data_IF_423147370823
#
_entry.id   IF_423147370823
#
_cell.length_a   1.000
_cell.length_b   1.000
_cell.length_c   1.000
_cell.angle_alpha   90.00
_cell.angle_beta   90.00
_cell.angle_gamma   90.00
#
_symmetry.space_group_name_H-M   'P 1'
#
loop_
_entity.id
_entity.type
_entity.pdbx_description
1 polymer ?
#
# COMPACT_ATOMS: atom_id res chain seq x y z
N UNK A 1 -8.54 -30.53 -8.03
CA UNK A 1 -8.79 -29.50 -9.77
C UNK A 1 -7.99 -28.96 -10.24
N UNK A 2 -7.75 -28.96 -11.15
CA UNK A 2 -6.60 -28.34 -12.37
C UNK A 2 -7.43 -26.91 -13.31
N UNK A 3 -6.53 -26.14 -13.26
CA UNK A 3 -6.90 -24.72 -14.20
C UNK A 3 -6.02 -24.47 -14.68
N UNK A 4 -6.00 -23.33 -16.53
CA UNK A 4 -5.23 -23.30 -16.67
C UNK A 4 -6.02 -21.83 -17.28
N UNK A 5 -5.68 -20.35 -17.24
CA UNK A 5 -6.26 -19.08 -17.67
C UNK A 5 -5.81 -19.22 -19.18
N UNK A 6 -6.86 -18.76 -19.64
CA UNK A 6 -6.87 -18.27 -20.97
C UNK A 6 -6.93 -16.62 -21.18
N UNK A 7 -5.83 -16.26 -21.99
CA UNK A 7 -5.62 -14.94 -22.42
C UNK A 7 -6.03 -15.04 -23.88
N UNK A 8 -6.27 -13.90 -24.38
CA UNK A 8 -6.89 -13.55 -25.58
C UNK A 8 -6.45 -12.06 -25.90
N UNK A 9 -5.42 -12.25 -27.11
CA UNK A 9 -4.87 -10.82 -28.02
C UNK A 9 -6.12 -9.85 -28.25
N UNK A 10 -6.52 -8.70 -27.93
CA UNK A 10 -7.48 -7.51 -28.14
C UNK A 10 -6.85 -6.02 -28.51
N UNK A 11 -7.35 -5.73 -29.47
CA UNK A 11 -7.02 -4.20 -29.26
C UNK A 11 -7.64 -3.49 -28.39
N UNK A 12 -6.80 -2.84 -27.69
CA UNK A 12 -6.88 -2.01 -26.41
C UNK A 12 -6.76 -0.34 -26.99
N UNK A 13 -7.90 0.15 -26.74
CA UNK A 13 -7.71 1.99 -26.94
C UNK A 13 -7.15 2.24 -25.60
N UNK A 14 -5.85 3.51 -25.52
CA UNK A 14 -5.35 4.13 -24.63
C UNK A 14 -4.43 5.38 -24.92
N UNK A 15 -4.33 6.07 -23.87
CA UNK A 15 -3.82 7.11 -24.41
C UNK A 15 -2.50 7.39 -23.79
N UNK A 16 -1.24 8.07 -24.21
CA UNK A 16 0.01 8.40 -23.71
C UNK A 16 0.23 9.55 -23.62
N UNK A 17 1.34 10.44 -23.65
CA UNK A 17 1.73 11.59 -23.58
C UNK A 17 2.86 10.99 -25.32
N UNK A 18 2.70 12.31 -26.00
CA UNK A 18 3.79 12.38 -27.37
C UNK A 18 5.22 11.68 -26.29
N UNK A 19 5.62 10.94 -27.22
CA UNK A 19 7.40 10.28 -26.86
C UNK A 19 6.83 8.72 -26.05
N UNK A 20 5.99 8.56 -25.59
CA UNK A 20 5.45 7.58 -24.43
C UNK A 20 4.29 6.84 -25.07
N UNK A 21 4.28 6.63 -26.55
CA UNK A 21 3.65 5.82 -27.04
C UNK A 21 3.91 4.60 -27.47
N UNK A 22 3.54 3.53 -27.42
CA UNK A 22 4.45 1.91 -27.35
C UNK A 22 4.85 2.07 -28.89
N UNK A 23 5.75 1.33 -29.31
CA UNK A 23 6.03 0.69 -30.61
C UNK A 23 4.67 -0.64 -30.97
N UNK A 24 4.26 -0.43 -32.29
CA UNK A 24 3.50 -1.14 -32.48
C UNK A 24 2.07 -0.23 -32.50
N UNK A 25 1.79 0.50 -31.84
CA UNK A 25 0.44 0.82 -31.62
C UNK A 25 -0.11 1.95 -32.73
N UNK A 26 -1.33 1.65 -33.12
CA UNK A 26 -1.93 2.27 -34.26
C UNK A 26 -2.75 3.74 -33.63
N UNK A 27 -2.14 4.72 -33.88
CA UNK A 27 -2.93 5.71 -34.02
C UNK A 27 -4.34 6.47 -33.98
N UNK A 28 -4.69 6.61 -33.08
CA UNK A 28 -6.11 6.84 -33.89
C UNK A 28 -6.29 8.40 -33.63
N UNK A 29 -5.58 9.10 -32.46
CA UNK A 29 -6.22 11.00 -32.54
C UNK A 29 -4.84 11.19 -31.68
N UNK A 30 -4.39 12.83 -32.01
CA UNK A 30 -4.01 13.36 -31.19
C UNK A 30 -4.57 14.71 -31.06
N UNK A 31 -4.27 15.44 -29.89
CA UNK A 31 -4.96 16.29 -29.42
C UNK A 31 -3.89 17.58 -28.37
N UNK A 32 -3.70 18.69 -28.49
CA UNK A 32 -3.18 19.22 -27.42
C UNK A 32 -3.52 19.48 -26.20
N UNK A 33 -2.93 19.15 -24.91
CA UNK A 33 -3.59 19.53 -23.54
C UNK A 33 -2.89 19.93 -23.26
N UNK A 34 -2.81 20.50 -21.55
CA UNK A 34 -2.10 20.90 -20.43
C UNK A 34 -1.39 19.62 -19.99
N UNK A 35 0.14 19.64 -20.00
CA UNK A 35 0.63 18.37 -19.10
C UNK A 35 1.07 18.61 -17.80
N UNK A 36 1.50 19.78 -17.43
CA UNK A 36 1.12 19.76 -16.30
C UNK A 36 1.66 21.17 -16.37
N UNK A 37 1.47 22.15 -14.70
CA UNK A 37 1.29 23.89 -14.56
C UNK A 37 3.23 23.48 -13.69
N UNK A 38 3.54 24.85 -14.53
CA UNK A 38 5.09 25.49 -14.07
C UNK A 38 4.57 26.75 -12.85
N UNK A 39 4.88 26.53 -11.94
CA UNK A 39 5.03 27.56 -10.72
C UNK A 39 6.13 28.59 -10.62
N UNK A 40 6.03 29.48 -11.71
CA UNK A 40 7.12 30.24 -11.41
C UNK A 40 7.65 31.04 -10.70
N UNK A 41 8.27 31.58 -9.80
CA UNK A 41 8.17 32.77 -8.98
C UNK A 41 8.59 34.06 -9.70
N UNK A 42 7.28 34.84 -9.99
CA UNK A 42 7.97 36.14 -10.78
C UNK A 42 8.20 37.51 -10.65
N UNK A 43 8.49 37.46 -8.64
CA UNK A 43 8.74 38.40 -8.22
C UNK A 43 8.95 38.23 -6.62
N UNK A 44 8.67 38.97 -6.07
CA UNK A 44 8.79 39.22 -4.42
C UNK A 44 7.36 40.58 -3.50
N UNK A 45 6.78 40.02 -2.67
CA UNK A 45 5.75 41.21 -2.50
C UNK A 45 6.35 41.47 -0.81
N UNK A 46 7.08 42.63 -0.48
CA UNK A 46 6.72 43.22 1.08
C UNK A 46 5.49 43.22 1.73
N UNK A 47 6.02 42.21 2.68
CA UNK A 47 4.54 42.06 3.55
C UNK A 47 5.55 42.55 5.19
N UNK A 48 4.67 43.08 6.02
CA UNK A 48 4.93 43.30 7.55
C UNK A 48 4.15 41.82 8.00
N UNK A 49 5.19 42.01 9.05
CA UNK A 49 4.06 41.22 10.62
C UNK A 49 4.38 41.63 11.82
N UNK A 50 3.67 42.05 12.59
CA UNK A 50 3.87 41.95 14.19
C UNK A 50 4.80 40.97 14.61
N UNK A 51 5.96 41.01 15.51
CA UNK A 51 6.86 40.07 16.17
C UNK A 51 6.46 40.41 17.90
N UNK A 52 6.06 39.66 18.36
CA UNK A 52 5.55 39.93 19.95
C UNK A 52 7.41 39.02 20.57
N UNK A 53 7.96 39.93 21.15
CA UNK A 53 9.28 39.17 21.89
C UNK A 53 9.15 39.49 23.69
N UNK A 54 9.65 38.92 24.39
CA UNK A 54 9.47 39.07 25.83
C UNK A 54 11.19 39.11 26.25
N UNK A 55 11.09 40.50 26.87
CA UNK A 55 12.43 40.73 26.80
C UNK A 55 12.47 41.21 28.26
N UNK A 56 13.77 40.46 28.89
CA UNK A 56 13.91 40.86 30.41
C UNK A 56 14.17 42.30 30.56
N UNK A 57 13.13 43.02 31.69
CA UNK A 57 13.40 44.69 31.46
C UNK A 57 13.66 44.82 32.92
N UNK A 58 13.68 44.06 34.02
CA UNK A 58 14.75 44.51 35.04
C UNK A 58 14.59 42.91 35.87
N UNK A 59 14.79 42.95 37.77
CA UNK A 59 14.44 42.32 38.54
C UNK A 59 13.99 42.95 39.81
N UNK A 60 13.22 42.43 40.29
CA UNK A 60 12.41 42.84 41.37
C UNK A 60 12.93 41.66 42.66
N UNK A 61 13.25 42.66 43.85
CA UNK A 61 14.31 41.46 44.97
C UNK A 61 12.19 41.51 45.66
N UNK A 62 12.27 39.88 45.97
CA UNK A 62 11.16 39.35 46.63
C UNK A 62 12.15 38.60 48.01
N UNK A 63 11.08 39.01 48.98
CA UNK A 63 11.77 38.14 50.43
C UNK A 63 10.85 36.84 50.65
N UNK A 64 12.29 35.97 50.73
CA UNK A 64 12.53 34.37 50.22
C UNK A 64 12.15 33.70 51.39
N UNK A 65 12.50 34.29 52.78
CA UNK A 65 12.61 33.98 53.91
C UNK A 65 13.35 35.04 55.27
N UNK A 66 13.12 34.52 56.17
CA UNK A 66 14.02 35.18 57.44
C UNK A 66 15.28 34.20 58.21
N UNK A 67 16.41 34.53 58.12
CA UNK A 67 17.40 33.96 58.90
C UNK A 67 17.96 34.36 60.29
N UNK A 68 17.49 33.59 61.29
CA UNK A 68 17.89 33.73 62.20
C UNK A 68 19.64 34.28 63.04
N UNK A 69 19.91 35.14 63.64
CA UNK A 69 21.05 35.94 64.23
C UNK A 69 21.76 35.28 65.09
N UNK A 70 20.92 34.40 66.10
CA UNK A 70 21.54 33.93 67.28
C UNK A 70 21.38 34.46 68.40
N UNK A 71 21.20 35.95 68.16
CA UNK A 71 20.89 36.84 69.48
C UNK A 71 19.37 37.94 69.95
N UNK A 72 18.58 36.47 69.48
CA UNK A 72 16.88 37.24 69.11
C UNK A 72 16.46 37.71 68.05
N UNK A 73 17.46 38.50 67.25
CA UNK A 73 17.10 39.52 65.65
C UNK A 73 17.15 38.89 64.63
N UNK A 74 16.30 38.68 63.38
CA UNK A 74 16.16 38.32 62.54
C UNK A 74 16.69 39.18 61.26
N UNK A 75 17.35 38.58 60.25
CA UNK A 75 17.67 39.56 58.97
C UNK A 75 16.58 38.74 57.93
N UNK A 76 16.07 39.55 57.19
CA UNK A 76 15.61 39.25 55.85
C UNK A 76 15.96 38.97 55.00
N UNK A 77 16.35 37.53 54.45
CA UNK A 77 16.58 37.07 52.82
C UNK A 77 16.05 37.29 51.38
N UNK A 78 16.53 37.99 50.64
CA UNK A 78 15.88 38.60 49.63
C UNK A 78 16.61 37.77 48.49
N UNK A 79 16.17 37.14 47.13
CA UNK A 79 16.20 36.55 46.37
C UNK A 79 15.60 37.77 45.01
N UNK A 80 16.46 37.84 43.96
CA UNK A 80 16.45 38.97 42.86
C UNK A 80 15.79 37.47 41.49
N UNK A 81 14.63 38.13 41.50
CA UNK A 81 13.68 37.71 40.20
C UNK A 81 13.70 38.57 39.01
N UNK A 82 13.79 37.86 38.15
CA UNK A 82 13.45 38.48 36.57
C UNK A 82 12.40 38.59 36.28
N UNK A 83 12.31 40.48 35.93
CA UNK A 83 10.88 40.69 35.54
C UNK A 83 10.70 41.18 33.95
N UNK A 84 10.36 40.65 33.23
CA UNK A 84 10.15 40.61 31.96
C UNK A 84 8.48 41.62 31.33
N UNK A 85 9.10 42.32 30.05
CA UNK A 85 7.89 42.82 29.38
C UNK A 85 7.98 42.30 27.97
N UNK A 86 6.51 42.25 27.70
CA UNK A 86 6.36 41.61 26.13
C UNK A 86 6.56 42.94 24.96
N UNK A 87 6.81 42.98 24.27
CA UNK A 87 7.35 44.08 23.55
C UNK A 87 6.90 43.65 21.75
N UNK A 88 6.26 44.54 21.30
CA UNK A 88 6.10 44.27 19.35
C UNK A 88 6.64 45.20 18.85
N UNK A 89 6.86 44.89 17.70
CA UNK A 89 7.79 45.12 16.66
C UNK A 89 7.42 45.01 15.18
N UNK A 90 7.44 45.72 14.39
CA UNK A 90 7.04 45.38 13.34
C UNK A 90 8.11 44.80 11.76
N UNK A 91 8.08 43.69 11.77
CA UNK A 91 9.19 43.66 10.83
C UNK A 91 8.46 43.64 9.05
N UNK A 92 9.49 43.68 8.62
CA UNK A 92 9.00 43.23 6.89
C UNK A 92 9.92 42.19 6.44
N UNK A 93 9.31 41.39 5.75
CA UNK A 93 9.93 40.55 5.03
C UNK A 93 9.44 40.26 3.19
N UNK A 94 10.21 39.58 2.22
CA UNK A 94 9.50 39.72 1.06
C UNK A 94 9.08 38.43 0.84
N UNK A 95 7.47 37.69 0.59
CA UNK A 95 7.13 37.20 0.08
C UNK A 95 7.19 37.10 -1.32
N UNK A 96 7.54 35.48 -1.59
CA UNK A 96 7.81 35.35 -3.10
C UNK A 96 6.25 35.00 -4.04
N UNK A 97 5.96 35.76 -5.28
CA UNK A 97 5.19 36.15 -5.94
C UNK A 97 4.91 34.87 -6.88
N UNK A 98 4.09 34.05 -7.03
CA UNK A 98 4.17 32.81 -8.34
C UNK A 98 3.06 33.08 -9.09
N UNK A 99 2.87 32.16 -10.43
CA UNK A 99 2.47 32.56 -11.62
C UNK A 99 2.28 31.34 -11.96
N UNK A 100 1.31 30.85 -12.34
CA UNK A 100 0.82 29.63 -12.63
C UNK A 100 0.77 29.63 -14.32
N UNK A 101 1.68 28.88 -15.15
CA UNK A 101 2.21 28.46 -16.70
C UNK A 101 1.23 27.46 -17.04
N UNK A 102 0.50 27.07 -17.70
CA UNK A 102 0.35 25.88 -18.41
C UNK A 102 1.21 25.53 -19.63
N UNK A 103 1.86 24.22 -19.09
CA UNK A 103 2.74 23.49 -20.48
C UNK A 103 1.68 22.08 -21.30
N UNK A 104 1.76 23.11 -22.37
CA UNK A 104 1.02 21.98 -23.18
C UNK A 104 2.31 21.11 -24.10
N UNK A 105 1.50 19.62 -24.17
CA UNK A 105 1.93 18.80 -25.00
C UNK A 105 1.07 18.00 -25.94
N UNK A 106 1.37 17.09 -26.65
CA UNK A 106 0.32 16.36 -27.89
C UNK A 106 -0.24 14.79 -26.56
N UNK A 107 -1.34 14.85 -26.55
CA UNK A 107 -1.52 13.71 -25.87
C UNK A 107 -2.21 12.80 -27.05
N UNK A 108 -1.85 11.75 -26.86
CA UNK A 108 -2.00 10.50 -28.39
C UNK A 108 -2.93 9.69 -27.81
N UNK A 109 -4.18 9.31 -28.15
CA UNK A 109 -4.93 8.20 -28.33
C UNK A 109 -4.67 7.29 -29.59
N UNK A 110 -3.55 5.99 -28.77
CA UNK A 110 -3.60 4.72 -29.77
C UNK A 110 -4.41 3.38 -29.51
N UNK A 111 -4.35 2.58 -30.17
CA UNK A 111 -4.75 1.41 -30.20
C UNK A 111 -3.89 0.40 -30.36
N UNK A 112 -3.57 -0.72 -29.03
CA UNK A 112 -2.26 -1.84 -29.31
C UNK A 112 -3.24 -2.51 -29.12
N UNK A 113 -2.34 -4.01 -29.59
CA UNK A 113 -3.06 -5.37 -29.17
C UNK A 113 -2.07 -5.68 -27.72
N UNK A 114 -3.33 -6.52 -26.76
CA UNK A 114 -3.00 -6.17 -26.04
C UNK A 114 -3.86 -7.73 -25.22
N UNK A 115 -2.42 -8.92 -24.53
CA UNK A 115 -3.13 -10.15 -24.14
C UNK A 115 -4.13 -9.79 -22.65
N UNK A 116 -5.36 -10.34 -23.01
CA UNK A 116 -6.24 -9.82 -21.63
C UNK A 116 -7.45 -11.08 -21.51
N UNK A 117 -7.29 -10.92 -19.84
CA UNK A 117 -8.48 -12.63 -19.60
C UNK A 117 -9.17 -12.32 -20.25
N UNK A 118 -9.58 -13.77 -20.72
CA UNK A 118 -10.72 -14.28 -21.42
C UNK A 118 -11.46 -14.81 -20.82
N UNK A 119 -11.03 -16.42 -20.52
CA UNK A 119 -11.65 -17.81 -19.81
C UNK A 119 -10.71 -18.27 -18.68
N UNK A 120 -11.23 -19.42 -18.23
CA UNK A 120 -10.33 -20.49 -18.17
C UNK A 120 -11.09 -22.07 -18.15
N UNK A 121 -10.08 -22.61 -18.71
CA UNK A 121 -10.17 -23.74 -18.87
C UNK A 121 -10.08 -24.81 -17.13
N UNK A 122 -10.81 -25.79 -16.78
CA UNK A 122 -10.88 -26.68 -15.93
C UNK A 122 -11.37 -27.90 -16.10
N UNK A 123 -10.30 -28.65 -15.25
CA UNK A 123 -10.46 -30.50 -15.68
C UNK A 123 -10.80 -30.65 -13.35
N UNK A 124 -11.56 -31.40 -13.43
CA UNK A 124 -12.16 -31.84 -12.06
C UNK A 124 -12.31 -32.97 -11.81
N UNK A 125 -11.94 -33.82 -11.07
CA UNK A 125 -12.01 -35.23 -11.27
C UNK A 125 -12.20 -35.72 -9.39
N UNK A 126 -12.61 -36.57 -9.24
CA UNK A 126 -12.80 -37.47 -8.05
C UNK A 126 -11.86 -38.30 -7.49
N UNK A 127 -11.09 -38.80 -8.91
CA UNK A 127 -9.71 -39.84 -9.00
C UNK A 127 -8.55 -38.99 -8.64
N UNK A 128 -7.74 -40.37 -8.38
CA UNK A 128 -6.30 -39.90 -7.86
C UNK A 128 -5.17 -39.48 -9.23
N UNK A 129 -6.08 -39.37 -10.78
CA UNK A 129 -5.54 -39.04 -11.59
C UNK A 129 -5.77 -37.85 -11.87
N UNK A 130 -5.35 -36.96 -11.56
CA UNK A 130 -4.79 -35.53 -12.10
C UNK A 130 -4.45 -34.92 -13.13
N UNK A 131 -5.27 -34.70 -14.05
CA UNK A 131 -5.01 -34.04 -15.81
C UNK A 131 -5.09 -32.86 -15.43
N UNK A 132 -4.11 -32.36 -16.19
CA UNK A 132 -4.36 -30.56 -17.27
C UNK A 132 -5.60 -30.82 -18.16
N UNK A 133 -6.31 -29.22 -17.44
CA UNK A 133 -7.27 -29.39 -19.25
C UNK A 133 -6.68 -29.01 -20.35
N UNK A 134 -7.38 -29.17 -21.19
CA UNK A 134 -6.74 -28.55 -22.68
C UNK A 134 -7.95 -27.83 -22.86
N UNK A 135 -6.99 -26.25 -22.91
CA UNK A 135 -8.19 -24.73 -23.21
C UNK A 135 -8.57 -24.91 -24.59
N UNK A 136 -7.59 -25.66 -25.88
CA UNK A 136 -8.39 -26.03 -27.07
C UNK A 136 -8.08 -24.00 -27.55
N UNK A 137 -6.65 -23.61 -27.29
CA UNK A 137 -6.58 -22.51 -28.47
C UNK A 137 -7.14 -21.79 -29.58
N UNK A 138 -7.58 -21.03 -29.92
CA UNK A 138 -7.83 -20.24 -31.11
C UNK A 138 -6.31 -19.54 -30.83
N UNK A 139 -6.47 -18.75 -32.33
CA UNK A 139 -4.96 -18.08 -33.27
C UNK A 139 -4.73 -17.10 -32.63
N UNK A 140 -5.68 -16.49 -31.84
CA UNK A 140 -5.39 -14.85 -30.86
C UNK A 140 -5.43 -15.17 -29.19
N UNK A 141 -5.44 -16.40 -29.23
CA UNK A 141 -5.55 -17.13 -27.43
C UNK A 141 -3.69 -17.19 -27.24
N UNK A 142 -3.53 -17.24 -26.21
CA UNK A 142 -2.40 -18.46 -25.08
C UNK A 142 -2.69 -18.68 -23.92
N UNK A 143 -2.11 -19.67 -23.48
CA UNK A 143 -1.80 -20.04 -22.01
C UNK A 143 -1.31 -18.65 -21.32
N UNK A 144 -2.63 -18.53 -19.83
CA UNK A 144 -2.10 -17.42 -19.15
C UNK A 144 -1.32 -18.24 -17.81
N UNK A 145 -1.86 -17.70 -16.48
CA UNK A 145 -1.58 -18.57 -15.37
C UNK A 145 -2.31 -20.13 -15.29
N UNK A 146 -1.31 -20.87 -14.65
CA UNK A 146 -2.08 -22.08 -14.12
C UNK A 146 -2.17 -22.55 -12.37
N UNK A 147 -3.08 -22.53 -12.19
CA UNK A 147 -3.27 -23.03 -11.17
C UNK A 147 -3.86 -24.25 -10.40
N UNK A 148 -3.45 -24.96 -9.80
CA UNK A 148 -4.04 -26.28 -9.23
C UNK A 148 -4.33 -26.42 -7.87
N UNK A 149 -5.37 -27.06 -7.20
CA UNK A 149 -5.99 -27.15 -5.93
C UNK A 149 -5.82 -29.11 -5.80
N UNK A 150 -5.44 -29.69 -4.88
CA UNK A 150 -5.91 -30.85 -4.49
C UNK A 150 -6.99 -31.20 -2.86
N UNK A 151 -7.65 -31.68 -2.49
CA UNK A 151 -8.28 -31.55 -1.74
C UNK A 151 -8.86 -33.30 -1.75
N UNK A 152 -8.66 -33.81 -0.08
CA UNK A 152 -9.04 -35.69 0.53
C UNK A 152 -10.15 -35.22 1.42
N UNK A 153 -10.82 -35.79 0.86
CA UNK A 153 -12.17 -35.92 1.89
C UNK A 153 -11.76 -36.87 3.20
N UNK A 154 -11.59 -36.40 4.27
CA UNK A 154 -11.64 -37.44 5.66
C UNK A 154 -12.97 -37.46 5.91
N UNK A 155 -13.26 -38.54 6.76
CA UNK A 155 -13.90 -38.61 7.84
C UNK A 155 -13.51 -38.41 8.76
N UNK A 156 -13.94 -37.46 9.94
CA UNK A 156 -13.16 -38.29 11.40
C UNK A 156 -13.99 -38.86 12.14
N UNK A 157 -13.16 -39.53 13.29
CA UNK A 157 -13.69 -40.34 14.78
C UNK A 157 -14.71 -40.02 14.58
N UNK A 158 -15.71 -39.45 14.59
CA UNK A 158 -17.07 -38.82 15.33
C UNK A 158 -18.31 -38.69 13.39
N UNK A 159 -17.72 -39.27 12.78
CA UNK A 159 -18.69 -39.44 11.36
C UNK A 159 -18.58 -38.03 10.52
N UNK A 160 -17.98 -37.06 10.96
CA UNK A 160 -18.07 -35.68 10.48
C UNK A 160 -17.05 -35.39 9.35
N UNK A 161 -17.74 -35.00 8.02
CA UNK A 161 -16.88 -35.10 7.35
C UNK A 161 -16.10 -34.16 7.17
N UNK A 162 -14.87 -33.88 6.29
CA UNK A 162 -13.77 -32.79 6.43
C UNK A 162 -13.34 -32.56 5.24
N UNK A 163 -12.90 -31.37 5.35
CA UNK A 163 -11.59 -31.56 3.67
C UNK A 163 -10.33 -30.87 4.17
N UNK A 164 -9.18 -31.62 3.83
CA UNK A 164 -8.02 -30.88 4.13
C UNK A 164 -7.58 -30.42 2.59
N UNK A 165 -6.86 -29.55 1.95
CA UNK A 165 -6.10 -29.01 1.24
C UNK A 165 -4.45 -29.42 1.03
N UNK A 166 -4.78 -30.53 0.28
CA UNK A 166 -3.02 -30.68 -0.03
C UNK A 166 -1.90 -29.75 -0.42
N UNK A 167 -0.50 -29.71 0.21
CA UNK A 167 0.38 -28.74 -0.30
C UNK A 167 0.64 -28.79 -1.58
N UNK A 168 0.73 -29.44 -2.42
CA UNK A 168 1.13 -30.17 -3.73
C UNK A 168 0.72 -31.45 -4.30
N UNK A 169 0.92 -32.12 -5.21
CA UNK A 169 0.22 -33.84 -5.85
C UNK A 169 0.97 -34.62 -5.02
N UNK A 170 2.24 -34.35 -4.74
CA UNK A 170 2.99 -35.68 -3.96
C UNK A 170 2.12 -36.18 -3.14
N UNK A 171 2.17 -34.96 -2.09
CA UNK A 171 1.44 -35.01 -0.89
C UNK A 171 -0.20 -36.06 -0.79
N UNK A 172 -0.87 -35.30 -2.02
CA UNK A 172 -2.30 -35.71 -2.09
C UNK A 172 -1.76 -37.27 -2.75
N UNK A 173 -1.24 -37.88 -3.54
CA UNK A 173 -0.47 -39.02 -3.99
C UNK A 173 -0.44 -39.68 -2.81
N UNK A 174 -0.44 -39.67 -1.94
CA UNK A 174 0.22 -40.33 -0.52
C UNK A 174 -1.13 -41.02 0.27
N UNK A 175 -1.99 -40.32 -0.11
CA UNK A 175 -3.19 -40.49 0.50
C UNK A 175 -4.07 -41.66 -0.09
N UNK A 176 -4.34 -42.82 0.14
CA UNK A 176 -5.50 -43.97 -0.55
C UNK A 176 -6.69 -43.75 0.06
N UNK A 177 -7.79 -43.79 -0.77
CA UNK A 177 -9.32 -44.01 -0.39
C UNK A 177 -9.25 -45.29 0.49
N UNK A 178 -10.36 -44.93 1.37
CA UNK A 178 -10.57 -45.93 2.98
C UNK A 178 -9.86 -46.08 3.57
N UNK A 179 -8.13 -45.93 3.80
CA UNK A 179 -7.38 -45.43 4.30
C UNK A 179 -7.48 -44.54 5.83
N UNK A 180 -7.23 -45.30 7.03
CA UNK A 180 -7.31 -44.09 7.94
C UNK A 180 -5.67 -43.19 8.27
N UNK A 181 -5.67 -42.42 8.94
CA UNK A 181 -4.69 -41.41 8.63
C UNK A 181 -4.92 -40.66 9.98
N UNK A 182 -3.48 -40.18 10.60
CA UNK A 182 -3.35 -39.72 11.64
C UNK A 182 -3.26 -37.98 10.94
N UNK A 183 -3.81 -36.94 12.06
CA UNK A 183 -3.72 -35.94 11.68
C UNK A 183 -4.62 -34.58 12.72
N UNK A 184 -3.76 -33.78 12.82
CA UNK A 184 -4.23 -32.34 13.89
C UNK A 184 -5.59 -32.17 13.47
N UNK A 185 -6.62 -31.66 14.47
CA UNK A 185 -8.14 -30.86 13.41
C UNK A 185 -7.70 -29.88 14.42
N UNK A 186 -8.02 -28.46 14.12
CA UNK A 186 -8.46 -27.24 14.76
C UNK A 186 -9.93 -27.20 15.42
N UNK A 187 -9.84 -27.30 16.76
CA UNK A 187 -11.51 -27.04 17.38
C UNK A 187 -12.55 -26.86 16.75
N UNK A 188 -12.23 -26.37 15.32
CA UNK A 188 -13.47 -26.09 14.45
C UNK A 188 -13.73 -26.70 13.58
N UNK A 189 -13.21 -28.18 13.33
CA UNK A 189 -13.36 -29.45 13.05
C UNK A 189 -12.48 -29.38 11.79
N UNK A 190 -11.74 -28.00 11.21
CA UNK A 190 -11.08 -28.23 9.92
C UNK A 190 -9.77 -28.89 10.23
N UNK A 191 -9.39 -29.39 9.41
CA UNK A 191 -7.92 -30.10 9.53
C UNK A 191 -7.07 -29.29 8.96
N UNK A 192 -6.11 -29.18 10.17
CA UNK A 192 -4.50 -28.41 10.29
C UNK A 192 -3.47 -28.97 9.53
N UNK A 193 -3.33 -30.43 9.97
CA UNK A 193 -2.28 -31.44 9.59
C UNK A 193 -2.86 -32.65 9.30
N UNK A 194 -2.48 -33.53 8.05
CA UNK A 194 -2.63 -34.77 7.84
C UNK A 194 -0.77 -35.23 7.49
N UNK A 195 -0.43 -36.31 8.71
CA UNK A 195 0.35 -37.15 8.30
C UNK A 195 -0.11 -38.20 7.18
N UNK A 196 0.42 -38.16 6.32
CA UNK A 196 0.45 -39.07 4.74
C UNK A 196 0.93 -39.90 5.32
N UNK A 197 1.37 -41.38 5.26
CA UNK A 197 3.03 -42.25 4.87
C UNK A 197 3.67 -42.30 4.09
N UNK A 198 4.52 -40.97 4.33
CA UNK A 198 6.03 -41.67 3.85
C UNK A 198 6.77 -41.74 4.70
N UNK A 199 7.16 -42.63 5.40
CA UNK A 199 8.64 -43.31 6.01
C UNK A 199 9.67 -43.70 4.69
#
# INVERSE_FOLDING_TARGET
MRTIAVEQLRPVAEQAWEGQVPSGARVLRSSREVHHVDHLQIGTRTRSRTVNERVQTGTHRVKTGTRNLGNGYFEDVYEDRPVYENRSHEETYQEPVYRDQPVYRQRVRYEIEKWMPDRKARAEGQDHNAVWPDPRLGAKEREGKRAETYEVLFQTAKGKPTTWKAPNEQAWRGFEEGRAYKGKVYGDGRVAEVVGGNG
#
